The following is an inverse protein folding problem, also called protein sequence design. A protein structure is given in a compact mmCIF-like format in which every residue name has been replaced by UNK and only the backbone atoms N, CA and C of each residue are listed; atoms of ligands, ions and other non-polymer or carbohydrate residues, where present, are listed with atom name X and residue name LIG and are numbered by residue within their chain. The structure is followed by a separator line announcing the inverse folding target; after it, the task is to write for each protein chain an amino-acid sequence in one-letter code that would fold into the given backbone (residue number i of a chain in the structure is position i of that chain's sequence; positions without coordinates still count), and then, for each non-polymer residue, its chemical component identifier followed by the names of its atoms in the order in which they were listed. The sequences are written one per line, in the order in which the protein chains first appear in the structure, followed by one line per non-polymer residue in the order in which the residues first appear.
data_IF_832417741584
#
_entry.id   IF_832417741584
#
_cell.length_a   1.000
_cell.length_b   1.000
_cell.length_c   1.000
_cell.angle_alpha   90.00
_cell.angle_beta   90.00
_cell.angle_gamma   90.00
#
_symmetry.space_group_name_H-M   'P 1'
#
loop_
_entity.id
_entity.type
_entity.pdbx_description
1 polymer ?
#
# COMPACT_ATOMS: atom_id res chain seq x y z
N UNK A 1 10.47 6.56 0.44
CA UNK A 1 11.63 5.91 -1.09
C UNK A 1 10.98 4.58 -1.24
N UNK A 2 10.99 3.42 0.08
CA UNK A 2 10.38 1.83 0.05
C UNK A 2 9.46 1.62 -0.94
N UNK A 3 8.33 2.61 -0.44
CA UNK A 3 6.87 2.41 -1.26
C UNK A 3 7.15 3.09 -2.70
N UNK A 4 7.95 3.65 -3.00
CA UNK A 4 7.95 4.18 -4.93
C UNK A 4 8.52 3.26 -5.19
N UNK A 5 9.53 2.69 -5.19
CA UNK A 5 10.73 1.62 -5.83
C UNK A 5 10.58 0.38 -5.68
N UNK A 6 9.51 -0.16 -4.81
CA UNK A 6 9.96 -1.44 -4.21
C UNK A 6 7.85 -1.75 -3.96
N UNK A 7 7.08 -0.45 -4.25
CA UNK A 7 6.46 -1.01 -3.60
C UNK A 7 4.74 -0.34 -4.47
N UNK A 8 4.35 0.36 -4.72
CA UNK A 8 2.63 0.67 -5.11
C UNK A 8 2.57 1.86 -5.17
N UNK A 9 3.60 3.13 -5.09
CA UNK A 9 3.97 4.54 -4.86
C UNK A 9 2.48 5.62 -4.33
N UNK A 10 2.18 4.57 -3.22
CA UNK A 10 0.82 5.03 -2.57
C UNK A 10 1.48 6.28 -1.54
N UNK A 11 2.50 6.46 -1.35
CA UNK A 11 3.31 7.49 -0.36
C UNK A 11 4.00 9.05 -1.23
N UNK A 12 3.25 9.98 -0.63
CA UNK A 12 3.52 11.05 -1.34
C UNK A 12 4.26 11.68 -0.37
N UNK A 13 5.32 12.68 -0.91
CA UNK A 13 6.06 13.54 0.14
C UNK A 13 6.02 15.15 0.28
N UNK A 14 6.17 15.99 0.82
CA UNK A 14 5.59 17.34 1.04
C UNK A 14 6.98 17.94 0.75
N UNK A 15 6.83 19.09 -0.75
CA UNK A 15 8.35 19.36 -1.01
C UNK A 15 8.21 20.60 0.16
N UNK A 16 7.61 21.01 1.16
CA UNK A 16 7.96 22.07 2.08
C UNK A 16 8.56 21.60 3.21
N UNK A 17 7.63 20.32 3.68
CA UNK A 17 7.61 19.53 5.04
C UNK A 17 8.38 18.46 5.37
N UNK A 18 8.62 18.01 3.81
CA UNK A 18 9.32 16.15 4.19
C UNK A 18 8.31 15.50 4.66
N UNK A 19 7.06 15.88 5.48
CA UNK A 19 6.20 15.14 5.81
C UNK A 19 5.40 14.03 4.82
N UNK A 20 5.50 12.84 5.11
CA UNK A 20 4.87 11.67 4.35
C UNK A 20 3.58 11.84 4.24
N UNK A 21 2.49 11.46 3.40
CA UNK A 21 1.27 11.09 3.54
C UNK A 21 1.02 10.15 2.83
N UNK A 22 -0.05 9.04 3.27
CA UNK A 22 0.06 7.83 2.69
C UNK A 22 -1.82 8.55 1.81
N UNK A 23 -2.03 7.36 0.57
CA UNK A 23 -3.24 7.46 -0.11
C UNK A 23 -3.28 6.05 0.00
N UNK A 24 -4.48 6.58 1.30
CA UNK A 24 -5.63 5.37 1.61
C UNK A 24 -5.98 4.23 0.34
N UNK A 25 -6.28 4.79 -0.62
CA UNK A 25 -7.04 3.93 -1.72
C UNK A 25 -5.67 3.54 -2.41
N UNK A 26 -4.63 4.00 -2.39
CA UNK A 26 -3.61 2.85 -3.02
C UNK A 26 -3.12 2.08 -2.21
N UNK A 27 -3.00 2.64 -1.24
CA UNK A 27 -2.21 1.32 -0.35
C UNK A 27 -2.50 0.30 -0.46
N UNK A 28 -1.62 -0.99 -0.33
CA UNK A 28 -2.33 -1.83 -0.24
C UNK A 28 -2.03 -2.93 1.03
N UNK A 29 -1.91 -1.91 2.01
CA UNK A 29 -0.91 -2.99 3.67
C UNK A 29 -0.08 -3.74 3.48
N UNK A 30 1.04 -4.11 2.64
CA UNK A 30 1.82 -4.62 2.25
C UNK A 30 3.08 -4.36 3.45
N UNK A 31 3.34 -3.60 4.31
CA UNK A 31 4.28 -3.49 5.77
C UNK A 31 5.34 -2.57 5.18
N UNK A 32 5.74 -2.67 4.17
CA UNK A 32 7.17 -2.44 3.36
C UNK A 32 7.78 -1.01 4.04
N UNK A 33 6.98 -0.05 4.26
CA UNK A 33 7.06 0.96 4.92
C UNK A 33 7.28 1.26 6.00
N UNK A 34 6.32 0.59 7.14
CA UNK A 34 6.77 -0.14 8.90
C UNK A 34 7.88 -0.69 8.81
N UNK A 35 8.65 -1.74 8.28
CA UNK A 35 9.39 -2.43 7.73
C UNK A 35 10.98 -1.36 8.30
N UNK A 36 11.21 -0.49 7.08
CA UNK A 36 12.07 0.36 6.53
C UNK A 36 12.02 1.52 7.85
N UNK A 37 11.33 1.87 8.76
CA UNK A 37 11.09 3.17 9.18
C UNK A 37 11.98 3.44 10.43
N UNK A 38 13.17 4.08 10.61
CA UNK A 38 14.31 4.44 11.64
C UNK A 38 13.75 4.62 12.78
N UNK A 39 12.77 5.34 12.93
CA UNK A 39 11.55 5.38 14.30
C UNK A 39 10.72 4.70 14.39
N UNK A 40 11.00 4.32 15.83
CA UNK A 40 10.22 3.04 16.42
C UNK A 40 9.06 3.55 16.46
N UNK A 41 7.84 2.82 16.10
CA UNK A 41 6.23 3.19 16.23
C UNK A 41 5.53 4.16 15.77
N UNK A 42 6.53 4.93 14.61
CA UNK A 42 6.17 6.12 13.76
C UNK A 42 5.41 5.94 13.13
N UNK A 43 5.34 4.41 12.01
CA UNK A 43 3.84 3.94 11.24
C UNK A 43 3.51 2.98 12.34
N UNK A 44 1.60 2.95 12.02
CA UNK A 44 1.20 2.20 12.61
C UNK A 44 0.11 1.62 11.60
N UNK A 45 0.01 0.57 11.16
CA UNK A 45 -0.85 -0.89 10.36
C UNK A 45 -1.90 -0.62 11.03
N UNK A 46 -3.42 -0.04 10.67
CA UNK A 46 -4.66 -0.13 10.88
C UNK A 46 -5.55 -0.64 9.89
N UNK A 47 -6.52 -1.21 10.33
CA UNK A 47 -7.48 -1.68 9.36
C UNK A 47 -7.85 -0.45 8.32
N UNK A 48 -8.19 -1.27 7.31
CA UNK A 48 -8.74 -0.59 6.41
C UNK A 48 -10.04 -0.39 6.56
N UNK A 49 -10.39 1.22 6.35
CA UNK A 49 -12.45 1.20 5.99
C UNK A 49 -12.63 1.18 4.56
N UNK A 50 -13.30 0.17 4.22
CA UNK A 50 -14.13 -0.02 2.83
C UNK A 50 -13.44 -0.80 2.41
N UNK A 51 -13.82 -1.14 0.92
CA UNK A 51 -13.54 -2.09 -0.05
C UNK A 51 -12.08 -2.40 -0.41
N UNK A 52 -11.52 -3.29 -0.51
CA UNK A 52 -9.87 -3.80 -1.05
C UNK A 52 -10.16 -3.33 -2.22
N UNK A 53 -9.12 -2.29 -3.07
CA UNK A 53 -9.31 -2.11 -4.84
C UNK A 53 -8.31 -2.74 -5.11
N UNK A 54 -7.93 -3.62 -6.36
CA UNK A 54 -6.42 -4.13 -6.69
C UNK A 54 -6.16 -2.89 -7.33
N UNK A 55 -4.70 -2.66 -6.83
CA UNK A 55 -3.63 -1.65 -7.59
C UNK A 55 -3.46 -2.08 -9.29
N UNK A 56 -3.67 -0.98 -9.81
CA UNK A 56 -3.15 -0.68 -11.49
C UNK A 56 -1.78 -1.00 -11.43
N UNK A 57 -1.57 -2.59 -12.27
CA UNK A 57 -0.01 -2.46 -12.79
C UNK A 57 -0.16 -2.73 -13.98
N UNK A 58 -0.56 -1.37 -14.97
CA UNK A 58 -0.46 -1.71 -16.44
C UNK A 58 -1.44 -3.10 -16.73
N UNK A 59 -2.45 -2.93 -16.03
CA UNK A 59 -3.83 -3.97 -16.36
C UNK A 59 -4.56 -3.92 -15.11
N UNK A 60 -5.88 -3.83 -15.78
CA UNK A 60 -7.31 -4.09 -14.48
C UNK A 60 -6.78 -5.30 -14.62
N UNK A 61 -6.84 -5.44 -12.80
CA UNK A 61 -7.01 -6.79 -12.26
C UNK A 61 -8.64 -7.21 -12.43
N UNK A 62 -8.52 -8.15 -12.58
CA UNK A 62 -10.28 -9.35 -12.67
C UNK A 62 -10.28 -9.33 -11.19
N UNK A 63 -10.24 -9.24 -10.42
CA UNK A 63 -10.40 -9.65 -9.31
C UNK A 63 -11.69 -8.61 -8.56
N UNK A 64 -12.52 -9.90 -8.20
CA UNK A 64 -13.54 -8.47 -7.26
C UNK A 64 -13.60 -8.11 -6.60
N UNK A 65 -13.30 -6.59 -5.74
CA UNK A 65 -13.52 -5.99 -4.81
C UNK A 65 -13.61 -6.71 -3.66
N UNK A 66 -12.92 -7.21 -2.96
CA UNK A 66 -13.13 -8.13 -1.54
C UNK A 66 -11.85 -8.35 -1.30
N UNK A 67 -11.74 -9.33 0.15
CA UNK A 67 -10.45 -10.04 0.81
C UNK A 67 -10.37 -11.05 -0.25
N UNK A 68 -9.49 -11.33 -1.22
CA UNK A 68 -9.31 -12.26 -2.46
C UNK A 68 -9.29 -13.63 -1.53
N UNK A 69 -10.01 -14.45 -1.72
CA UNK A 69 -9.84 -15.88 -1.08
C UNK A 69 -8.50 -16.40 -2.32
N UNK A 70 -7.19 -16.63 -1.12
CA UNK A 70 -6.28 -16.88 -1.16
C UNK A 70 -5.74 -17.10 -2.58
N UNK A 71 -5.31 -16.65 -3.78
CA UNK A 71 -5.08 -16.70 -4.73
C UNK A 71 -4.60 -18.15 -5.26
N UNK A 72 -5.14 -18.68 -5.78
CA UNK A 72 -4.93 -20.46 -5.86
C UNK A 72 -3.95 -19.88 -7.33
N UNK A 73 -2.91 -19.92 -6.91
CA UNK A 73 -2.08 -20.29 -8.09
C UNK A 73 -2.26 -21.46 -8.70
N UNK A 74 -2.80 -21.72 -9.89
CA UNK A 74 -2.73 -23.44 -10.35
C UNK A 74 -1.65 -23.05 -10.83
N UNK A 75 -0.33 -23.40 -10.36
CA UNK A 75 0.72 -23.71 -10.85
C UNK A 75 0.82 -25.59 -10.62
#
# INVERSE_FOLDING_TARGET
MACNDSGYQAISFSHATHQAKVNEDDCTGCTLCYSVCPIPECIQMVPRKGMWKAPYRGTNANFESGVPTLLKLNV
#
